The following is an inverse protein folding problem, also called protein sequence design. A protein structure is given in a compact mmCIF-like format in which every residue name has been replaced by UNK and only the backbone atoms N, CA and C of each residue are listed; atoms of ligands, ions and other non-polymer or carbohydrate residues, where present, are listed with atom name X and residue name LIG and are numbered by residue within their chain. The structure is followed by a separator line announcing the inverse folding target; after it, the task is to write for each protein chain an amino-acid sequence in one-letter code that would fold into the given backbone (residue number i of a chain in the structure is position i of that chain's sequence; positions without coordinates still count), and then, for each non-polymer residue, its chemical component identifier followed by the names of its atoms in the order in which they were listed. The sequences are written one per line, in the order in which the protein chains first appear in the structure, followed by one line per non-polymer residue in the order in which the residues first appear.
data_IF_298358042252
#
_entry.id   IF_298358042252
#
_cell.length_a   1.000
_cell.length_b   1.000
_cell.length_c   1.000
_cell.angle_alpha   90.00
_cell.angle_beta   90.00
_cell.angle_gamma   90.00
#
_symmetry.space_group_name_H-M   'P 1'
#
loop_
_entity.id
_entity.type
_entity.pdbx_description
1 polymer ?
#
# COMPACT_ATOMS: atom_id res chain seq x y z
N UNK A 1 14.96 -19.75 2.69
CA UNK A 1 15.08 -18.79 0.80
C UNK A 1 15.52 -17.42 0.84
N UNK A 2 16.29 -17.05 2.01
CA UNK A 2 16.91 -16.02 1.75
C UNK A 2 18.64 -15.89 1.29
N UNK A 3 18.85 -16.81 1.14
CA UNK A 3 20.56 -17.20 0.55
C UNK A 3 20.60 -17.48 -0.91
N UNK A 4 19.47 -17.00 -1.62
CA UNK A 4 19.58 -17.17 -3.66
C UNK A 4 18.99 -15.48 -3.84
N UNK A 5 18.82 -14.82 -3.12
CA UNK A 5 18.81 -13.35 -3.57
C UNK A 5 19.77 -12.72 -3.57
N UNK A 6 19.63 -11.77 -4.72
CA UNK A 6 20.72 -11.09 -5.01
C UNK A 6 20.76 -9.83 -4.02
N UNK A 7 22.29 -9.27 -3.73
CA UNK A 7 22.23 -8.29 -2.62
C UNK A 7 21.62 -7.40 -2.78
N UNK A 8 21.50 -6.99 -3.91
CA UNK A 8 20.50 -5.17 -4.32
C UNK A 8 19.01 -5.36 -3.99
N UNK A 9 18.60 -6.62 -4.33
CA UNK A 9 17.44 -7.20 -4.08
C UNK A 9 16.92 -7.60 -2.35
N UNK A 10 17.81 -7.94 -1.86
CA UNK A 10 18.12 -8.41 -0.42
C UNK A 10 17.96 -6.93 0.24
N UNK A 11 18.78 -5.65 0.07
CA UNK A 11 18.92 -4.35 0.27
C UNK A 11 17.65 -3.51 0.19
N UNK A 12 17.01 -4.19 -1.07
CA UNK A 12 15.52 -3.47 -1.06
C UNK A 12 14.64 -4.08 -0.14
N UNK A 13 14.22 -5.43 0.13
CA UNK A 13 13.17 -5.43 0.62
C UNK A 13 13.44 -5.15 2.12
N UNK A 14 14.91 -5.72 2.63
CA UNK A 14 14.71 -5.39 4.20
C UNK A 14 14.60 -4.09 4.66
N UNK A 15 15.46 -3.22 3.46
CA UNK A 15 14.72 -1.83 3.81
C UNK A 15 13.65 -1.35 3.87
N UNK A 16 12.34 -2.11 2.88
CA UNK A 16 10.96 -1.90 3.07
C UNK A 16 10.46 -2.39 4.41
N UNK A 17 10.61 -3.60 4.71
CA UNK A 17 10.49 -3.93 6.30
C UNK A 17 10.46 -3.09 7.06
N UNK A 18 11.96 -2.69 7.51
CA UNK A 18 12.35 -1.21 8.46
C UNK A 18 11.36 -0.12 8.12
N UNK A 19 11.20 0.58 6.59
CA UNK A 19 10.30 1.56 6.57
C UNK A 19 9.16 1.51 7.37
N UNK A 20 8.64 0.20 6.64
CA UNK A 20 7.31 -0.14 7.17
C UNK A 20 6.92 -0.23 8.48
N UNK A 21 8.29 -0.58 9.16
CA UNK A 21 8.08 -0.79 10.38
C UNK A 21 8.76 1.04 11.93
N UNK A 22 9.79 1.19 11.04
CA UNK A 22 9.51 3.15 11.85
C UNK A 22 9.73 4.21 10.74
N UNK A 23 9.24 3.68 9.74
CA UNK A 23 9.67 4.87 8.78
C UNK A 23 11.04 5.10 8.10
N UNK A 24 10.92 5.76 6.97
CA UNK A 24 12.23 6.24 6.55
C UNK A 24 13.29 7.36 7.25
N UNK A 25 12.84 8.37 7.97
CA UNK A 25 13.65 9.13 8.55
C UNK A 25 14.25 8.35 9.83
N UNK A 26 13.09 7.66 10.60
CA UNK A 26 14.01 7.03 11.59
C UNK A 26 14.72 5.06 11.30
N UNK A 27 15.04 5.31 9.94
CA UNK A 27 15.72 4.32 9.82
C UNK A 27 17.46 4.48 9.28
N UNK A 28 18.42 4.36 9.91
CA UNK A 28 19.83 4.69 9.54
C UNK A 28 20.15 3.79 8.49
N UNK A 29 21.79 4.12 7.44
CA UNK A 29 22.02 3.09 6.80
C UNK A 29 22.79 2.07 7.49
N UNK A 30 23.18 2.03 8.64
CA UNK A 30 23.44 1.08 9.55
C UNK A 30 22.46 0.23 9.30
N UNK A 31 21.22 0.23 9.87
CA UNK A 31 20.06 -0.27 10.37
C UNK A 31 19.85 -1.80 9.38
N UNK A 32 20.09 -0.74 7.93
CA UNK A 32 19.91 -1.59 6.17
C UNK A 32 20.57 -2.36 6.39
N UNK A 33 21.86 -2.35 6.96
CA UNK A 33 23.54 -2.90 6.59
C UNK A 33 23.54 -4.21 7.08
N UNK A 34 22.71 -3.90 8.45
CA UNK A 34 22.69 -5.11 9.47
C UNK A 34 21.43 -6.10 9.08
N UNK A 35 20.74 -5.56 8.57
CA UNK A 35 19.11 -6.37 8.53
C UNK A 35 19.31 -7.32 6.79
N UNK A 36 20.02 -6.35 5.83
CA UNK A 36 20.64 -6.70 4.78
C UNK A 36 21.96 -7.74 4.82
N UNK A 37 22.31 -7.62 5.89
CA UNK A 37 23.82 -8.53 5.67
C UNK A 37 24.85 -8.00 5.27
N UNK A 38 25.06 -7.05 4.98
CA UNK A 38 25.93 -6.46 3.88
C UNK A 38 27.02 -5.39 4.42
N UNK A 39 27.84 -5.32 3.97
CA UNK A 39 29.04 -4.22 4.12
C UNK A 39 28.80 -2.70 3.94
N UNK A 40 29.55 -1.73 4.39
CA UNK A 40 29.35 -0.43 3.61
C UNK A 40 29.50 -0.25 2.29
N UNK A 41 30.98 -1.02 1.72
CA UNK A 41 31.06 -1.06 0.51
C UNK A 41 29.89 -2.13 -0.69
N UNK A 42 29.50 -2.61 -0.01
CA UNK A 42 28.21 -3.69 -0.49
C UNK A 42 27.35 -3.07 -0.73
N UNK A 43 26.70 -2.62 -0.09
CA UNK A 43 25.68 -1.72 0.03
C UNK A 43 25.86 -0.23 -1.55
N UNK A 44 26.93 0.55 -1.25
CA UNK A 44 27.81 1.36 -2.05
C UNK A 44 27.96 0.99 -3.02
N UNK A 45 28.05 -0.14 -3.70
CA UNK A 45 28.36 -0.43 -5.00
C UNK A 45 26.70 -0.83 -5.68
N UNK A 46 25.61 -0.29 -4.85
CA UNK A 46 24.03 -0.82 -5.60
C UNK A 46 23.64 0.71 -5.53
N UNK A 47 23.58 1.65 -4.34
CA UNK A 47 23.29 2.66 -3.68
C UNK A 47 23.92 3.82 -3.60
N UNK A 48 23.40 4.97 -4.34
CA UNK A 48 24.83 6.12 -3.69
C UNK A 48 24.34 6.44 -2.33
N UNK A 49 23.31 6.98 -2.13
CA UNK A 49 22.57 7.31 -0.87
C UNK A 49 20.87 6.59 -1.03
N UNK A 50 20.47 7.11 0.51
CA UNK A 50 19.39 6.15 1.36
C UNK A 50 18.16 6.75 0.38
N UNK A 51 18.33 7.98 -0.43
CA UNK A 51 17.29 8.28 -1.25
C UNK A 51 17.17 7.63 -2.34
N UNK A 52 18.23 7.42 -2.73
CA UNK A 52 18.45 6.14 -3.65
C UNK A 52 17.53 4.55 -3.47
N UNK A 53 17.81 4.45 -2.34
CA UNK A 53 17.46 3.05 -1.52
C UNK A 53 15.77 3.61 -1.57
N UNK A 54 15.84 4.34 -1.32
CA UNK A 54 14.03 4.68 -0.92
C UNK A 54 13.13 4.71 -2.17
N UNK A 55 13.83 5.12 -3.23
CA UNK A 55 13.10 5.35 -4.47
C UNK A 55 12.82 3.55 -5.28
N UNK A 56 13.56 3.09 -5.06
CA UNK A 56 13.94 1.59 -4.91
C UNK A 56 12.76 0.49 -4.44
N UNK A 57 12.61 0.94 -3.03
CA UNK A 57 11.66 0.79 -2.08
C UNK A 57 10.64 0.82 -2.25
N UNK A 58 10.15 2.26 -2.66
CA UNK A 58 8.78 2.55 -3.33
C UNK A 58 8.50 1.93 -4.19
N UNK A 59 9.20 1.86 -5.47
CA UNK A 59 8.91 0.74 -6.58
C UNK A 59 8.82 -0.31 -6.38
N UNK A 60 9.47 -1.11 -5.87
CA UNK A 60 9.17 -2.75 -4.96
C UNK A 60 7.49 -2.35 -4.19
N UNK A 61 7.47 -1.77 -3.66
CA UNK A 61 6.34 -1.36 -2.32
C UNK A 61 5.31 -1.41 -3.55
N UNK A 62 5.04 -0.47 -4.91
CA UNK A 62 4.11 -0.58 -5.58
C UNK A 62 3.83 -1.59 -6.35
N UNK A 63 4.76 -2.51 -6.75
CA UNK A 63 4.64 -4.19 -7.30
C UNK A 63 4.26 -4.90 -6.61
N UNK A 64 4.47 -5.03 -5.12
CA UNK A 64 3.71 -5.98 -4.01
C UNK A 64 2.37 -5.31 -4.30
N UNK A 65 2.43 -4.28 -3.35
CA UNK A 65 0.63 -3.74 -3.85
C UNK A 65 -0.32 -4.34 -4.45
N UNK A 66 0.39 -4.15 -5.92
CA UNK A 66 -0.47 -4.49 -7.27
C UNK A 66 -0.78 -5.84 -7.33
N UNK A 67 0.53 -6.35 -6.77
CA UNK A 67 0.29 -7.72 -6.95
C UNK A 67 -1.00 -8.64 -5.82
N UNK A 68 -0.69 -7.75 -4.93
CA UNK A 68 -1.58 -8.19 -3.64
C UNK A 68 -3.03 -7.99 -3.82
N UNK A 69 -3.23 -6.69 -3.89
CA UNK A 69 -4.69 -5.97 -4.32
C UNK A 69 -5.64 -6.08 -5.58
N UNK A 70 -4.66 -6.28 -6.80
CA UNK A 70 -5.00 -6.59 -7.61
C UNK A 70 -5.51 -7.73 -8.31
N UNK A 71 -4.81 -8.84 -7.93
CA UNK A 71 -4.98 -10.33 -8.14
C UNK A 71 -6.38 -10.43 -8.07
N UNK A 72 -7.05 -10.99 -9.05
CA UNK A 72 -8.10 -11.71 -9.69
C UNK A 72 -9.46 -10.52 -10.10
N UNK A 73 -8.65 -9.40 -9.99
CA UNK A 73 -9.66 -8.42 -10.46
C UNK A 73 -9.88 -8.40 -12.03
N UNK A 74 -9.06 -9.05 -13.02
CA UNK A 74 -9.35 -9.17 -14.08
C UNK A 74 -10.22 -10.48 -14.79
N UNK A 75 -10.66 -11.12 -13.77
CA UNK A 75 -11.69 -12.36 -14.18
C UNK A 75 -12.91 -11.79 -13.76
N UNK A 76 -13.22 -10.25 -12.77
CA UNK A 76 -14.54 -9.98 -12.59
C UNK A 76 -15.14 -9.11 -13.85
N UNK A 77 -16.24 -9.37 -14.39
CA UNK A 77 -17.26 -8.44 -15.37
C UNK A 77 -17.61 -7.44 -14.76
N UNK A 78 -18.43 -7.26 -13.45
CA UNK A 78 -19.08 -6.54 -12.95
C UNK A 78 -17.92 -5.68 -12.29
N UNK A 79 -17.96 -4.24 -12.57
CA UNK A 79 -17.36 -2.73 -11.72
C UNK A 79 -17.25 -2.76 -10.59
N UNK A 80 -18.54 -2.97 -10.01
CA UNK A 80 -18.35 -3.04 -8.59
C UNK A 80 -17.97 -3.90 -7.81
N UNK A 81 -18.53 -4.85 -8.21
CA UNK A 81 -17.90 -6.35 -7.55
C UNK A 81 -16.26 -6.28 -7.66
N UNK A 82 -15.38 -5.48 -8.37
CA UNK A 82 -13.77 -5.37 -8.75
C UNK A 82 -13.66 -4.49 -7.80
N UNK A 83 -14.56 -3.30 -6.92
CA UNK A 83 -14.00 -2.67 -5.88
C UNK A 83 -14.31 -3.28 -4.65
N UNK A 84 -15.15 -4.27 -4.14
CA UNK A 84 -15.62 -5.14 -3.30
C UNK A 84 -13.92 -6.31 -3.49
N UNK A 85 -13.83 -6.79 -4.46
CA UNK A 85 -12.68 -7.62 -4.67
C UNK A 85 -11.02 -7.01 -4.01
N UNK A 86 -11.08 -5.28 -4.78
CA UNK A 86 -9.97 -4.82 -3.75
C UNK A 86 -9.99 -4.26 -2.67
N UNK A 87 -10.84 -4.30 -2.12
CA UNK A 87 -11.58 -4.24 -0.37
C UNK A 87 -10.69 -5.46 0.27
N UNK A 88 -11.45 -6.55 -0.35
CA UNK A 88 -10.89 -7.84 0.33
C UNK A 88 -10.09 -8.18 -0.08
N UNK A 89 -8.91 -8.24 -0.52
CA UNK A 89 -7.88 -8.23 -1.39
C UNK A 89 -6.85 -7.34 -0.44
N UNK A 90 -7.24 -5.78 -0.03
CA UNK A 90 -6.55 -5.13 0.72
C UNK A 90 -6.26 -5.86 2.10
N UNK A 91 -7.59 -6.03 2.83
CA UNK A 91 -7.89 -7.04 4.25
C UNK A 91 -6.89 -7.81 3.92
N UNK A 92 -7.43 -9.00 3.65
CA UNK A 92 -6.51 -10.42 3.78
C UNK A 92 -5.18 -10.61 3.04
N UNK A 93 -5.12 -9.93 2.10
CA UNK A 93 -3.69 -10.15 1.20
C UNK A 93 -2.72 -9.24 1.41
N UNK A 94 -3.21 -7.73 1.37
CA UNK A 94 -2.25 -6.87 2.16
C UNK A 94 -1.80 -6.22 3.48
N UNK A 95 -2.87 -5.81 4.26
CA UNK A 95 -2.63 -5.92 5.40
C UNK A 95 -2.56 -6.63 6.28
N UNK A 96 -2.53 -7.92 6.21
CA UNK A 96 -2.03 -9.14 7.17
C UNK A 96 -1.22 -10.23 7.23
N UNK A 97 -0.12 -9.50 5.78
CA UNK A 97 1.04 -9.86 5.30
C UNK A 97 2.08 -8.69 6.25
N UNK A 98 2.56 -9.79 7.81
CA UNK A 98 3.55 -9.06 8.15
C UNK A 98 4.87 -9.43 7.83
N UNK A 99 4.63 -10.27 6.91
CA UNK A 99 6.17 -10.74 6.60
C UNK A 99 6.71 -10.02 5.52
N UNK A 100 5.93 -8.89 4.89
CA UNK A 100 6.52 -8.10 4.00
C UNK A 100 6.23 -6.50 4.30
N UNK A 101 5.41 -6.00 5.24
CA UNK A 101 4.54 -5.05 5.62
C UNK A 101 4.81 -5.24 7.40
N UNK A 102 5.49 -5.72 8.05
CA UNK A 102 5.43 -6.14 9.67
C UNK A 102 4.92 -4.59 10.63
N UNK A 103 4.70 -3.43 9.79
CA UNK A 103 4.29 -2.32 10.53
C UNK A 103 3.05 -2.24 9.86
N UNK A 104 2.46 -2.71 9.02
CA UNK A 104 1.65 -2.38 8.13
C UNK A 104 1.67 -1.78 6.30
N UNK A 105 0.61 -0.73 6.38
CA UNK A 105 0.33 -0.20 4.97
C UNK A 105 1.88 0.76 4.96
N UNK A 106 2.66 0.83 4.12
CA UNK A 106 4.10 1.00 4.14
C UNK A 106 4.00 2.67 3.48
N UNK A 107 3.04 2.74 2.73
CA UNK A 107 2.60 3.73 1.99
C UNK A 107 1.75 4.86 2.98
N UNK A 108 1.02 4.64 3.81
CA UNK A 108 0.60 5.15 4.84
C UNK A 108 1.50 6.32 6.05
N UNK A 109 2.26 4.79 5.97
CA UNK A 109 3.37 5.62 7.29
C UNK A 109 4.52 6.07 6.92
N UNK A 110 4.90 6.42 5.39
CA UNK A 110 5.78 7.28 4.59
C UNK A 110 5.17 8.86 4.27
N UNK A 111 3.90 8.43 4.29
CA UNK A 111 3.19 9.62 3.77
C UNK A 111 2.65 10.56 4.78
N UNK A 112 2.35 10.15 6.46
CA UNK A 112 2.54 11.17 7.20
C UNK A 112 3.91 11.30 7.73
N UNK A 113 4.56 10.47 7.48
CA UNK A 113 6.33 10.78 8.03
C UNK A 113 6.93 12.00 7.05
N UNK A 114 6.75 11.97 5.89
CA UNK A 114 7.36 13.02 4.93
C UNK A 114 6.95 13.91 4.53
N UNK A 115 5.25 14.71 4.60
CA UNK A 115 4.47 15.18 4.39
C UNK A 115 5.29 16.62 3.94
N UNK A 116 5.80 17.21 4.56
CA UNK A 116 6.27 18.56 4.69
C UNK A 116 8.02 18.75 4.83
N UNK A 117 7.95 17.69 5.13
CA UNK A 117 9.84 17.40 5.59
C UNK A 117 10.68 17.12 3.96
N UNK A 118 9.66 16.39 3.01
CA UNK A 118 10.46 15.43 1.77
C UNK A 118 9.69 15.78 0.52
N UNK A 119 9.36 17.02 -0.09
CA UNK A 119 8.68 17.47 -1.19
C UNK A 119 8.55 16.22 -2.10
N UNK A 120 9.80 16.05 -2.86
CA UNK A 120 9.97 15.22 -3.86
C UNK A 120 9.16 13.97 -3.41
N UNK A 121 9.66 13.25 -2.41
CA UNK A 121 8.77 12.09 -1.98
C UNK A 121 7.56 11.88 -1.63
N UNK A 122 6.86 12.95 -0.87
CA UNK A 122 5.40 13.14 -0.68
C UNK A 122 4.62 13.50 -2.39
N UNK A 123 5.23 13.56 -2.92
CA UNK A 123 4.32 13.80 -4.46
C UNK A 123 4.62 12.42 -4.88
N UNK A 124 6.11 11.97 -4.87
CA UNK A 124 5.68 10.77 -5.34
C UNK A 124 4.66 9.50 -4.50
N UNK A 125 4.41 9.70 -3.58
CA UNK A 125 4.03 8.67 -2.91
C UNK A 125 2.25 9.23 -3.06
N UNK A 126 1.92 10.89 -3.13
CA UNK A 126 0.58 10.95 -3.80
C UNK A 126 0.27 10.90 -4.82
N UNK A 127 1.30 10.24 -5.99
CA UNK A 127 0.85 10.22 -7.10
C UNK A 127 0.41 8.30 -7.49
N UNK A 128 0.73 7.50 -6.37
CA UNK A 128 -0.21 6.16 -6.27
C UNK A 128 -1.33 6.39 -5.64
N UNK A 129 -1.59 7.58 -4.34
CA UNK A 129 -3.10 7.49 -4.11
C UNK A 129 -4.10 8.13 -5.14
N UNK A 130 -3.63 8.80 -5.70
CA UNK A 130 -4.33 9.71 -7.10
C UNK A 130 -4.88 8.77 -7.89
N UNK A 131 -3.50 7.93 -8.18
CA UNK A 131 -3.57 6.51 -8.85
C UNK A 131 -4.67 5.51 -8.97
N UNK A 132 -4.69 5.59 -7.49
CA UNK A 132 -5.69 4.32 -6.88
C UNK A 132 -6.78 5.19 -6.55
N UNK A 133 -7.63 6.16 -6.47
CA UNK A 133 -8.75 6.95 -6.60
C UNK A 133 -8.99 6.95 -7.57
N UNK A 134 -8.44 7.23 -9.14
CA UNK A 134 -8.70 7.25 -10.25
C UNK A 134 -9.08 5.55 -10.80
N UNK A 135 -8.88 4.65 -10.58
CA UNK A 135 -9.29 3.37 -10.62
C UNK A 135 -10.49 3.14 -9.92
N UNK A 136 -10.61 3.49 -8.68
CA UNK A 136 -12.00 2.68 -7.89
C UNK A 136 -12.73 3.73 -8.41
N UNK A 137 -12.77 5.09 -9.17
CA UNK A 137 -14.20 5.91 -9.37
C UNK A 137 -13.79 5.40 -10.68
N UNK A 138 -13.58 5.42 -11.76
CA UNK A 138 -13.56 4.54 -12.75
C UNK A 138 -14.43 3.40 -12.47
N UNK A 139 -14.06 2.31 -11.69
CA UNK A 139 -15.11 0.87 -11.67
C UNK A 139 -16.39 1.46 -11.01
N UNK A 140 -16.47 2.49 -10.03
CA UNK A 140 -18.05 3.32 -9.51
C UNK A 140 -18.70 3.98 -10.40
N UNK A 141 -18.11 4.25 -11.81
CA UNK A 141 -18.68 5.43 -13.12
C UNK A 141 -19.02 4.32 -13.82
N UNK A 142 -18.35 3.12 -14.13
CA UNK A 142 -18.82 1.89 -15.16
C UNK A 142 -20.10 1.15 -14.16
N UNK A 143 -20.01 1.18 -12.94
CA UNK A 143 -21.07 0.08 -12.09
C UNK A 143 -22.51 1.06 -12.23
N UNK A 144 -22.42 2.35 -12.27
CA UNK A 144 -23.19 3.30 -12.49
C UNK A 144 -23.77 3.10 -14.09
N UNK A 145 -22.80 2.99 -14.87
CA UNK A 145 -23.09 3.51 -16.58
C UNK A 145 -23.74 1.81 -16.77
N UNK A 146 -23.54 0.75 -16.11
CA UNK A 146 -24.23 -0.30 -16.19
C UNK A 146 -25.35 -0.90 -15.01
N UNK A 147 -25.67 0.15 -14.18
CA UNK A 147 -26.91 -0.15 -13.95
C UNK A 147 -26.74 -1.06 -12.30
N UNK A 148 -25.43 -1.65 -12.45
CA UNK A 148 -25.22 -1.99 -10.76
C UNK A 148 -25.26 -1.07 -9.59
N UNK A 149 -25.02 0.70 -9.90
CA UNK A 149 -25.68 1.29 -8.71
C UNK A 149 -26.43 2.23 -9.02
N UNK A 150 -27.12 3.12 -7.93
CA UNK A 150 -27.84 4.11 -8.57
C UNK A 150 -27.61 5.21 -9.48
N UNK A 151 -28.17 5.85 -10.13
CA UNK A 151 -27.71 7.12 -10.70
C UNK A 151 -27.61 8.41 -9.67
N UNK A 152 -28.42 8.20 -8.67
CA UNK A 152 -28.28 9.42 -8.11
C UNK A 152 -26.57 9.30 -6.94
N UNK A 153 -25.98 8.09 -6.84
CA UNK A 153 -24.62 7.50 -6.47
C UNK A 153 -23.56 9.36 -7.08
N UNK A 154 -22.82 9.62 -5.77
CA UNK A 154 -21.87 10.35 -6.38
C UNK A 154 -20.80 9.96 -6.27
N UNK A 155 -20.15 9.44 -7.24
CA UNK A 155 -18.82 8.22 -7.36
C UNK A 155 -17.58 8.75 -6.85
N UNK A 156 -17.45 9.97 -7.29
CA UNK A 156 -16.20 11.09 -6.35
C UNK A 156 -16.41 10.88 -4.82
N UNK A 157 -17.44 11.31 -4.24
CA UNK A 157 -17.47 11.19 -2.86
C UNK A 157 -17.42 10.03 -2.02
N UNK A 158 -18.18 8.75 -3.05
CA UNK A 158 -17.57 7.22 -2.83
C UNK A 158 -16.53 6.97 -2.53
N UNK A 159 -15.97 7.38 -3.87
CA UNK A 159 -14.41 7.12 -4.29
C UNK A 159 -13.51 7.43 -2.63
N UNK A 160 -13.79 9.06 -2.62
CA UNK A 160 -13.17 9.63 -1.14
C UNK A 160 -13.56 8.58 0.13
N UNK A 161 -14.62 8.58 0.10
CA UNK A 161 -14.94 7.53 1.33
C UNK A 161 -14.18 5.99 1.44
N UNK A 162 -14.39 5.16 0.77
CA UNK A 162 -13.60 4.56 0.37
C UNK A 162 -11.95 4.52 0.84
N UNK A 163 -11.54 5.32 -0.43
CA UNK A 163 -10.09 5.32 0.04
C UNK A 163 -9.47 5.94 1.59
N UNK A 164 -10.42 7.15 2.05
CA UNK A 164 -10.06 7.76 3.30
C UNK A 164 -10.77 5.99 4.39
N UNK A 165 -11.36 5.43 3.92
CA UNK A 165 -11.63 4.53 4.84
C UNK A 165 -10.54 3.04 4.83
N UNK A 166 -9.89 3.17 3.80
CA UNK A 166 -8.85 2.12 3.50
C UNK A 166 -7.66 2.70 4.13
N UNK A 167 -7.11 3.70 4.24
CA UNK A 167 -6.30 4.38 4.97
C UNK A 167 -6.24 4.42 6.48
N UNK A 168 -7.69 4.46 6.93
CA UNK A 168 -7.94 4.65 8.59
C UNK A 168 -8.02 3.15 8.94
N UNK A 169 -8.59 2.24 8.14
CA UNK A 169 -8.59 0.68 8.24
C UNK A 169 -6.99 0.40 8.66
N UNK A 170 -6.09 1.09 7.86
CA UNK A 170 -4.64 0.18 8.24
C UNK A 170 -4.32 1.06 9.39
N UNK A 171 -4.52 2.23 9.37
CA UNK A 171 -3.59 2.85 10.78
C UNK A 171 -4.41 2.21 12.05
N UNK A 172 -5.56 2.06 11.81
CA UNK A 172 -6.50 1.16 13.40
C UNK A 172 -5.70 -0.19 13.55
N UNK A 173 -5.97 -0.78 12.21
CA UNK A 173 -5.34 -2.35 12.69
C UNK A 173 -3.80 -2.29 12.86
N UNK A 174 -2.91 -1.08 12.56
CA UNK A 174 -1.86 -1.18 13.25
C UNK A 174 -1.31 -0.93 14.55
N UNK A 175 -2.69 -0.27 15.36
CA UNK A 175 -2.74 0.21 16.56
C UNK A 175 -3.05 -1.01 17.36
N UNK A 176 -4.32 -1.32 17.07
CA UNK A 176 -5.30 -2.27 17.64
C UNK A 176 -4.60 -3.73 17.18
N UNK A 177 -4.08 -3.86 16.46
CA UNK A 177 -3.27 -4.96 16.29
C UNK A 177 -5.10 -6.22 16.38
N UNK A 178 -5.84 -5.95 15.86
CA UNK A 178 -6.96 -6.32 15.68
C UNK A 178 -7.81 -7.17 14.40
N UNK A 179 -7.69 -7.96 14.06
CA UNK A 179 -8.28 -8.36 12.79
C UNK A 179 -9.72 -8.47 12.66
N UNK A 180 -10.30 -8.53 13.60
CA UNK A 180 -12.18 -8.23 13.58
C UNK A 180 -12.31 -6.63 13.91
N UNK A 181 -11.54 -5.59 14.34
CA UNK A 181 -11.94 -4.25 14.05
C UNK A 181 -11.50 -3.67 12.48
N UNK A 182 -10.40 -4.33 11.65
CA UNK A 182 -10.18 -4.55 10.55
C UNK A 182 -11.39 -4.55 9.71
N UNK A 183 -11.62 -5.98 9.96
CA UNK A 183 -12.72 -7.21 8.79
C UNK A 183 -14.11 -5.91 9.32
N UNK A 184 -14.08 -5.28 10.52
CA UNK A 184 -15.75 -4.58 9.99
C UNK A 184 -15.50 -3.49 9.75
N UNK A 185 -14.59 -2.76 9.88
CA UNK A 185 -14.11 -1.35 9.01
C UNK A 185 -14.06 -1.44 7.61
N UNK A 186 -13.10 -2.69 6.61
CA UNK A 186 -13.59 -3.09 5.03
C UNK A 186 -15.15 -3.88 4.72
N UNK A 187 -15.23 -4.46 5.77
CA UNK A 187 -17.20 -4.88 5.37
C UNK A 187 -18.31 -3.89 5.42
N UNK A 188 -18.11 -2.75 6.67
CA UNK A 188 -18.79 -1.59 6.12
C UNK A 188 -18.71 -1.18 4.72
N UNK A 189 -17.33 -0.67 4.28
CA UNK A 189 -17.33 0.01 2.98
C UNK A 189 -17.39 -0.94 1.52
N UNK A 190 -17.60 -1.86 1.94
CA UNK A 190 -18.34 -3.22 0.78
C UNK A 190 -19.80 -3.08 0.92
N UNK A 191 -20.43 -3.09 2.48
CA UNK A 191 -22.28 -3.47 2.40
C UNK A 191 -22.54 -2.04 2.04
N UNK A 192 -22.20 -1.01 2.06
CA UNK A 192 -22.64 0.46 1.76
C UNK A 192 -22.26 0.46 -0.27
N UNK A 193 -21.76 -0.71 -0.50
CA UNK A 193 -21.53 -0.45 -2.00
C UNK A 193 -22.60 -1.41 -2.80
N UNK A 194 -23.24 -2.51 -2.05
CA UNK A 194 -24.24 -3.32 -2.38
C UNK A 194 -25.62 -3.21 -1.62
N UNK A 195 -25.59 -1.72 -0.87
CA UNK A 195 -27.14 -1.31 -0.31
C UNK A 195 -27.70 -0.55 -1.42
#
# INVERSE_FOLDING_TARGET
MQNSMALKDRIVYESLKLFSLKGFLSTSIEDIMAEAKTSKGGLYNHFKSKDDIFLAVLSEARKLWRQKNLEGLDQIEKPVAKVKKLLENYRDRYLKDKKTFPGGCVFVTLSVELDDQRATFSKELNEGFVRLKAMIKRYLDQGKDSGELRTEVNTEAVTEMIFSGMLGASVIYGAEKSSASLSRCINALIDYLIA
#
